data_IF_604267050647
#
_entry.id   IF_604267050647
#
_cell.length_a   1.000
_cell.length_b   1.000
_cell.length_c   1.000
_cell.angle_alpha   90.00
_cell.angle_beta   90.00
_cell.angle_gamma   90.00
#
_symmetry.space_group_name_H-M   'P 1'
#
loop_
_entity.id
_entity.type
_entity.pdbx_description
1 polymer ?
#
# COMPACT_ATOMS: atom_id res chain seq x y z
N UNK A 1 21.33 -2.43 20.84
CA UNK A 1 21.78 -2.54 19.24
C UNK A 1 21.09 -1.96 18.05
N UNK A 2 21.47 -0.94 17.72
CA UNK A 2 20.59 0.15 17.17
C UNK A 2 20.61 -1.04 15.76
N UNK A 3 19.43 -1.32 15.31
CA UNK A 3 19.13 -1.84 13.71
C UNK A 3 19.28 -1.02 12.68
N UNK A 4 21.00 -0.63 12.04
CA UNK A 4 20.98 0.54 10.95
C UNK A 4 20.47 -0.02 9.77
N UNK A 5 19.13 0.37 8.81
CA UNK A 5 19.21 0.57 7.78
C UNK A 5 19.71 1.08 6.73
N UNK A 6 20.70 0.93 5.51
CA UNK A 6 20.74 1.68 4.47
C UNK A 6 19.22 2.28 4.05
N UNK A 7 19.41 3.61 3.47
CA UNK A 7 18.46 4.72 2.81
C UNK A 7 18.12 4.26 1.58
N UNK A 8 18.59 3.29 0.87
CA UNK A 8 18.22 2.30 -0.53
C UNK A 8 17.23 0.96 0.04
N UNK A 9 17.59 0.57 1.18
CA UNK A 9 16.77 -0.55 1.63
C UNK A 9 15.73 -0.41 2.24
N UNK A 10 14.99 0.93 2.12
CA UNK A 10 13.55 1.85 3.01
C UNK A 10 12.87 2.29 1.61
N UNK A 11 13.79 2.07 0.66
CA UNK A 11 13.22 1.87 -0.52
C UNK A 11 12.12 1.25 -1.19
N UNK A 12 13.43 -0.21 -0.93
CA UNK A 12 12.97 -1.70 -1.54
C UNK A 12 12.75 -2.67 -0.18
N UNK A 13 13.60 -3.02 -0.07
CA UNK A 13 13.42 -3.66 1.20
C UNK A 13 12.22 -4.00 2.29
N UNK A 14 12.55 -2.57 2.62
CA UNK A 14 11.68 -2.07 3.53
C UNK A 14 10.66 -0.86 3.65
N UNK A 15 10.58 -0.54 2.29
CA UNK A 15 9.97 0.30 2.06
C UNK A 15 8.01 0.46 2.04
N UNK A 16 7.66 1.01 2.09
CA UNK A 16 6.23 1.69 2.23
C UNK A 16 5.31 0.10 2.03
N UNK A 17 4.36 -0.54 3.18
CA UNK A 17 3.84 -1.53 2.98
C UNK A 17 4.65 -2.77 3.14
N UNK A 18 5.50 -2.82 3.47
CA UNK A 18 7.02 -4.06 3.62
C UNK A 18 6.47 -4.76 4.79
N UNK A 19 6.15 -6.13 5.04
CA UNK A 19 6.37 -5.96 6.45
C UNK A 19 8.13 -6.64 7.22
N UNK A 20 8.00 -6.74 8.17
CA UNK A 20 9.44 -6.71 9.04
C UNK A 20 9.28 -7.58 9.81
N UNK A 21 10.22 -8.65 10.14
CA UNK A 21 10.40 -9.53 11.27
C UNK A 21 11.23 -9.31 11.88
N UNK A 22 11.28 -9.52 13.29
CA UNK A 22 11.71 -9.21 14.59
C UNK A 22 11.28 -10.63 15.63
N UNK A 23 12.52 -11.09 16.49
CA UNK A 23 11.76 -12.51 17.26
C UNK A 23 10.94 -12.02 18.02
N UNK A 24 10.11 -11.16 18.50
CA UNK A 24 9.01 -10.77 18.98
C UNK A 24 8.20 -10.39 18.85
N UNK A 25 8.07 -9.60 17.36
CA UNK A 25 7.19 -8.76 16.50
C UNK A 25 7.21 -9.12 15.35
N UNK A 26 6.25 -8.29 14.40
CA UNK A 26 6.00 -7.79 12.66
C UNK A 26 5.54 -6.57 12.86
N UNK A 27 6.44 -6.12 12.32
CA UNK A 27 5.93 -4.81 12.23
C UNK A 27 5.82 -4.12 10.37
N UNK A 28 4.59 -3.56 9.93
CA UNK A 28 4.30 -3.04 8.97
C UNK A 28 5.11 -1.50 8.50
N UNK A 29 5.89 -1.32 7.42
CA UNK A 29 6.34 0.28 7.55
C UNK A 29 5.10 1.00 7.09
N UNK A 30 5.06 1.98 7.12
CA UNK A 30 3.87 3.08 7.34
C UNK A 30 4.29 4.23 6.02
N UNK A 31 3.39 4.51 5.39
CA UNK A 31 3.72 5.32 4.13
C UNK A 31 3.92 6.95 4.61
N UNK A 32 5.11 7.21 3.71
CA UNK A 32 5.30 8.87 4.63
C UNK A 32 4.60 9.89 4.57
N UNK A 33 3.26 9.09 3.47
CA UNK A 33 2.09 10.79 2.93
C UNK A 33 1.02 10.59 3.40
N UNK A 34 0.78 9.53 4.62
CA UNK A 34 -0.42 9.31 5.68
C UNK A 34 -0.03 10.03 7.01
N UNK A 35 0.95 10.16 7.26
CA UNK A 35 1.76 11.14 8.73
C UNK A 35 1.66 12.24 8.47
N UNK A 36 0.93 12.81 9.82
CA UNK A 36 0.97 14.24 10.26
C UNK A 36 2.32 14.89 10.38
N UNK A 37 3.93 14.10 10.21
CA UNK A 37 4.91 14.26 10.26
C UNK A 37 5.80 13.55 9.35
N UNK A 38 5.32 14.06 7.79
CA UNK A 38 6.02 13.62 6.86
C UNK A 38 7.23 13.54 6.48
N UNK A 39 7.92 13.14 5.72
CA UNK A 39 9.63 13.60 5.66
C UNK A 39 9.80 14.73 4.87
N UNK A 40 8.76 15.38 4.18
CA UNK A 40 8.52 16.47 3.43
C UNK A 40 8.14 17.82 4.40
N UNK A 41 7.95 17.77 5.45
CA UNK A 41 7.62 18.60 6.45
C UNK A 41 8.40 19.84 6.98
N UNK A 42 8.49 20.67 7.42
CA UNK A 42 9.10 21.73 7.94
C UNK A 42 8.69 23.33 8.59
N UNK A 43 8.99 23.41 9.68
CA UNK A 43 9.82 24.69 9.71
C UNK A 43 9.47 25.16 11.16
N UNK A 44 10.04 25.38 12.39
CA UNK A 44 10.35 26.44 13.24
C UNK A 44 10.89 25.70 14.33
N UNK A 45 10.83 24.20 15.06
CA UNK A 45 10.68 23.90 16.21
C UNK A 45 11.86 22.91 16.07
N UNK A 46 12.38 22.10 15.33
CA UNK A 46 13.04 20.33 15.37
C UNK A 46 14.17 20.34 14.87
N UNK A 47 14.46 21.15 14.01
CA UNK A 47 15.95 21.08 13.09
C UNK A 47 16.58 20.22 11.93
N UNK A 48 15.60 19.73 11.32
CA UNK A 48 15.88 18.96 10.45
C UNK A 48 15.41 20.06 9.10
N UNK A 49 16.57 19.53 8.22
CA UNK A 49 16.23 19.99 6.27
C UNK A 49 14.99 19.30 6.17
N UNK A 50 13.97 20.12 4.57
CA UNK A 50 13.16 19.31 4.19
C UNK A 50 14.26 18.58 3.41
N UNK A 51 14.00 16.76 3.23
CA UNK A 51 14.63 15.68 2.18
C UNK A 51 13.72 15.88 1.22
N UNK A 52 12.90 16.81 0.26
CA UNK A 52 12.31 16.91 -0.99
C UNK A 52 13.16 17.04 -1.76
N UNK A 53 13.11 16.29 -2.56
CA UNK A 53 13.37 16.01 -4.05
C UNK A 53 12.79 17.07 -5.31
N UNK A 54 12.64 17.51 -6.24
CA UNK A 54 12.03 18.20 -7.27
C UNK A 54 12.86 17.54 -8.64
N UNK A 55 11.98 17.42 -9.31
CA UNK A 55 12.26 17.28 -11.00
C UNK A 55 10.95 16.97 -11.32
N UNK A 56 10.47 18.19 -12.01
CA UNK A 56 9.08 18.30 -12.63
C UNK A 56 8.94 17.57 -13.54
N UNK A 57 9.91 17.33 -14.67
CA UNK A 57 9.65 16.08 -15.24
C UNK A 57 8.98 14.61 -14.80
N UNK A 58 9.80 14.33 -13.97
CA UNK A 58 9.30 13.03 -13.18
C UNK A 58 8.13 13.46 -12.17
N UNK A 59 8.17 14.27 -11.80
CA UNK A 59 6.61 14.59 -11.18
C UNK A 59 5.63 14.94 -11.84
N UNK A 60 5.69 15.13 -13.03
CA UNK A 60 4.40 15.26 -13.99
C UNK A 60 4.21 13.96 -14.95
N UNK A 61 5.38 13.22 -15.09
CA UNK A 61 5.49 11.83 -15.29
C UNK A 61 4.35 10.80 -14.53
N UNK A 62 4.86 11.00 -13.00
CA UNK A 62 4.15 9.90 -12.22
C UNK A 62 3.10 10.70 -11.40
N UNK A 63 2.67 12.19 -12.09
CA UNK A 63 1.39 12.72 -11.15
C UNK A 63 1.75 12.82 -9.50
N UNK A 64 2.76 13.47 -9.35
CA UNK A 64 3.01 13.82 -7.81
C UNK A 64 3.43 15.32 -7.66
N UNK A 65 3.38 16.31 -6.63
CA UNK A 65 3.33 17.26 -6.57
C UNK A 65 5.07 17.21 -6.03
N UNK A 66 6.02 16.17 -5.56
CA UNK A 66 7.14 16.16 -5.20
C UNK A 66 7.70 14.83 -4.47
N UNK A 67 9.04 14.66 -4.95
CA UNK A 67 9.27 13.32 -3.68
C UNK A 67 10.28 13.63 -2.93
N UNK A 68 10.33 12.98 -1.73
CA UNK A 68 11.15 12.95 -0.54
C UNK A 68 11.48 11.90 -0.55
N UNK A 69 13.28 11.87 0.28
CA UNK A 69 14.23 11.26 0.01
C UNK A 69 13.65 10.72 2.10
N UNK A 70 13.93 9.34 2.31
CA UNK A 70 14.07 8.82 3.93
C UNK A 70 15.08 9.78 4.59
N UNK A 71 14.79 9.78 5.32
CA UNK A 71 15.49 10.75 6.75
C UNK A 71 16.75 9.77 6.58
N UNK A 72 18.18 10.80 6.61
CA UNK A 72 19.18 9.82 7.09
C UNK A 72 19.73 10.06 8.43
N UNK A 73 18.95 11.22 9.26
CA UNK A 73 18.93 11.16 10.68
C UNK A 73 17.31 10.95 11.32
N UNK A 74 17.17 10.52 12.11
CA UNK A 74 15.79 10.25 13.21
C UNK A 74 15.93 10.86 13.78
N UNK A 75 14.82 11.56 14.07
CA UNK A 75 14.32 11.53 16.27
C UNK A 75 12.78 11.01 15.72
N UNK A 76 12.48 11.59 17.48
CA UNK A 76 11.00 11.51 17.92
C UNK A 76 9.86 11.55 16.92
N UNK A 77 10.24 12.70 15.61
CA UNK A 77 8.93 13.23 14.85
C UNK A 77 9.01 12.85 13.25
N UNK A 78 10.79 12.49 13.11
CA UNK A 78 10.93 11.88 11.73
C UNK A 78 11.75 10.87 12.10
N UNK A 79 11.29 9.84 10.95
CA UNK A 79 12.11 8.55 11.02
C UNK A 79 11.53 7.37 10.14
N UNK A 80 11.78 6.60 9.96
CA UNK A 80 10.99 5.25 9.43
C UNK A 80 9.85 5.00 10.63
N UNK A 81 8.65 5.33 10.14
CA UNK A 81 7.30 4.45 11.13
C UNK A 81 6.97 3.11 10.51
N UNK A 82 6.69 2.44 11.95
CA UNK A 82 5.97 0.50 11.41
C UNK A 82 4.91 1.18 12.69
N UNK A 83 4.17 -0.06 12.36
CA UNK A 83 3.20 -0.27 13.46
C UNK A 83 2.95 -2.00 13.15
N UNK A 84 2.59 -2.75 14.30
CA UNK A 84 2.37 -3.77 14.47
C UNK A 84 1.32 -4.66 13.77
N UNK A 85 1.93 -5.48 12.39
CA UNK A 85 0.90 -6.33 11.88
C UNK A 85 1.43 -7.34 11.57
N UNK A 86 0.72 -8.64 11.36
CA UNK A 86 -0.32 -8.11 11.37
C UNK A 86 -1.11 -8.05 13.09
N UNK A 87 -2.26 -7.62 13.62
CA UNK A 87 -3.01 -7.49 14.28
C UNK A 87 -3.22 -8.47 15.34
N UNK A 88 -3.76 -9.64 14.49
CA UNK A 88 -4.11 -10.71 15.31
C UNK A 88 -2.51 -12.08 15.84
N UNK A 89 -2.42 -12.24 16.90
CA UNK A 89 -1.30 -12.85 17.47
C UNK A 89 -2.08 -14.35 18.23
N UNK A 90 -0.95 -15.06 18.54
CA UNK A 90 -1.59 -15.99 19.28
C UNK A 90 -0.40 -16.57 20.83
N UNK A 91 -0.56 -16.87 21.82
CA UNK A 91 -0.16 -17.37 23.00
C UNK A 91 0.68 -18.57 23.05
N UNK A 92 2.05 -18.45 22.84
CA UNK A 92 2.84 -20.18 22.90
C UNK A 92 2.29 -21.18 24.17
N UNK A 93 1.64 -20.50 25.10
CA UNK A 93 1.20 -21.80 26.19
C UNK A 93 -0.04 -21.86 25.91
N UNK A 94 -0.94 -21.16 25.58
CA UNK A 94 -2.17 -21.67 26.24
C UNK A 94 -3.42 -21.02 24.66
N UNK A 95 -2.38 -20.79 23.64
CA UNK A 95 -2.88 -20.88 22.19
C UNK A 95 -4.01 -19.92 21.80
N UNK A 96 -4.42 -19.39 22.50
CA UNK A 96 -5.12 -18.56 22.74
C UNK A 96 -5.30 -16.78 21.63
N UNK A 97 -5.87 -16.96 20.61
CA UNK A 97 -5.96 -15.69 20.04
C UNK A 97 -6.26 -14.33 20.78
N UNK A 98 -5.48 -13.41 19.88
CA UNK A 98 -5.84 -11.98 20.57
C UNK A 98 -5.71 -10.71 19.26
N UNK A 99 -6.36 -10.36 19.57
CA UNK A 99 -5.79 -9.29 18.57
C UNK A 99 -5.41 -7.80 19.37
N UNK A 100 -4.02 -7.18 19.01
CA UNK A 100 -3.80 -6.32 19.80
C UNK A 100 -4.30 -4.96 19.65
N UNK A 101 -5.57 -4.36 18.60
CA UNK A 101 -6.27 -3.42 19.34
C UNK A 101 -7.00 -3.55 20.09
N UNK A 102 -7.87 -4.79 20.21
CA UNK A 102 -8.43 -5.23 20.98
C UNK A 102 -7.96 -5.26 22.39
N UNK A 103 -6.77 -6.15 22.54
CA UNK A 103 -5.77 -5.69 23.57
C UNK A 103 -5.71 -4.43 24.17
N UNK A 104 -5.24 -3.21 23.67
CA UNK A 104 -5.06 -2.04 23.77
C UNK A 104 -6.11 -1.09 24.00
N UNK A 105 -7.99 -1.62 23.47
CA UNK A 105 -8.81 -1.27 24.13
C UNK A 105 -9.47 -1.53 25.16
N UNK A 106 -9.03 -3.01 25.52
CA UNK A 106 -9.93 -3.84 26.41
C UNK A 106 -9.01 -3.78 27.78
N UNK A 107 -7.26 -3.95 27.39
CA UNK A 107 -6.91 -3.96 28.63
C UNK A 107 -5.81 -2.68 28.74
N UNK A 108 -6.19 -1.70 28.49
CA UNK A 108 -5.29 -0.23 28.70
C UNK A 108 -4.28 -0.31 29.52
N UNK A 109 -4.63 -0.95 30.44
CA UNK A 109 -4.02 -0.94 32.56
C UNK A 109 -2.55 -1.93 31.80
N UNK A 110 -2.54 -2.93 30.98
CA UNK A 110 -1.60 -3.98 31.15
C UNK A 110 -0.79 -2.79 29.68
N UNK A 111 -0.91 -2.03 29.18
CA UNK A 111 -0.20 -1.40 28.18
C UNK A 111 1.34 -0.51 28.56
N UNK A 112 1.13 -0.04 29.82
CA UNK A 112 1.87 0.31 30.66
C UNK A 112 3.53 -1.12 30.79
N UNK A 113 2.90 -1.90 31.23
CA UNK A 113 4.01 -2.78 31.00
C UNK A 113 4.32 -3.48 29.63
N UNK A 114 3.66 -3.37 28.51
CA UNK A 114 4.44 -3.68 27.32
C UNK A 114 5.11 -2.14 26.51
N UNK A 115 4.93 -1.43 26.98
CA UNK A 115 5.53 0.48 26.20
C UNK A 115 7.11 0.40 27.36
N UNK A 116 7.07 -0.32 28.83
CA UNK A 116 8.53 -0.74 29.65
C UNK A 116 9.17 -1.85 28.72
N UNK A 117 8.72 -2.08 28.25
CA UNK A 117 9.25 -3.93 27.53
C UNK A 117 10.25 -2.97 26.09
N UNK A 118 11.11 -2.79 25.96
CA UNK A 118 11.76 -2.05 24.81
C UNK A 118 11.56 -2.85 23.58
N UNK A 119 11.00 -4.17 23.84
CA UNK A 119 10.70 -4.82 22.38
C UNK A 119 8.64 -3.86 22.11
N UNK A 120 7.95 -3.72 22.97
CA UNK A 120 6.62 -3.01 23.11
C UNK A 120 5.83 -4.40 22.28
N UNK A 121 6.45 -5.46 22.59
CA UNK A 121 5.76 -6.88 22.20
C UNK A 121 3.98 -7.33 23.21
N UNK A 122 3.38 -7.72 23.01
CA UNK A 122 2.20 -7.63 23.99
C UNK A 122 2.20 -9.21 24.50
N UNK A 123 2.02 -9.61 25.61
CA UNK A 123 1.92 -10.74 26.25
C UNK A 123 0.58 -11.07 26.86
N UNK A 124 0.56 -12.56 26.77
CA UNK A 124 -0.97 -13.18 26.89
C UNK A 124 -1.52 -12.86 28.14
N UNK A 125 -2.40 -12.00 28.29
CA UNK A 125 -3.55 -11.58 29.67
C UNK A 125 -3.64 -12.71 30.32
N UNK A 126 -4.45 -14.10 29.64
CA UNK A 126 -5.01 -14.85 30.35
C UNK A 126 -3.67 -15.59 31.40
N UNK A 127 -2.73 -15.68 30.70
CA UNK A 127 -1.64 -17.10 31.48
C UNK A 127 -1.19 -15.66 32.88
N UNK A 128 -1.18 -14.50 31.90
CA UNK A 128 -0.40 -13.27 33.14
C UNK A 128 -2.13 -13.38 34.74
N UNK A 129 -2.95 -13.23 34.40
CA UNK A 129 -3.72 -13.11 35.14
C UNK A 129 -3.79 -14.96 36.20
N UNK A 130 -3.86 -15.37 35.33
CA UNK A 130 -4.06 -17.17 35.98
C UNK A 130 -2.57 -17.00 36.81
N UNK A 131 -1.30 -17.08 36.14
CA UNK A 131 -0.20 -18.02 37.08
C UNK A 131 0.55 -16.74 36.94
N UNK A 132 0.64 -15.28 37.02
CA UNK A 132 1.78 -13.96 36.73
C UNK A 132 2.79 -14.84 35.44
N UNK A 133 2.65 -15.52 34.78
CA UNK A 133 3.74 -15.55 33.60
C UNK A 133 3.60 -14.52 32.20
N UNK A 134 4.73 -13.86 31.74
CA UNK A 134 4.14 -13.14 31.12
C UNK A 134 5.11 -13.62 29.54
N UNK A 135 3.75 -14.70 28.67
CA UNK A 135 4.20 -15.02 27.73
C UNK A 135 4.05 -14.26 26.46
N UNK A 136 5.46 -13.98 25.92
CA UNK A 136 5.09 -12.87 24.69
C UNK A 136 4.10 -13.91 23.46
N UNK A 137 3.53 -12.93 23.23
CA UNK A 137 2.39 -13.13 21.70
C UNK A 137 3.18 -13.42 20.82
N UNK A 138 3.14 -14.58 19.72
CA UNK A 138 3.57 -14.65 18.53
C UNK A 138 2.49 -14.01 17.40
N UNK A 139 2.83 -13.20 16.41
CA UNK A 139 2.18 -12.68 15.45
C UNK A 139 1.69 -13.77 14.63
N UNK A 140 0.45 -13.91 14.08
CA UNK A 140 -0.05 -14.83 13.42
C UNK A 140 1.09 -14.58 11.74
N UNK A 141 0.61 -16.31 11.80
CA UNK A 141 1.60 -16.59 10.42
C UNK A 141 0.62 -16.36 9.08
N UNK A 142 -0.39 -16.43 9.12
CA UNK A 142 -1.39 -16.17 8.03
C UNK A 142 -2.02 -14.68 7.98
N UNK A 143 -2.17 -14.23 6.80
CA UNK A 143 -2.96 -12.96 6.55
C UNK A 143 -3.59 -13.08 5.59
N UNK A 144 -4.53 -12.16 4.95
CA UNK A 144 -5.18 -12.07 3.09
C UNK A 144 -4.91 -11.06 2.91
N UNK A 145 -4.19 -10.96 1.12
CA UNK A 145 -4.46 -10.16 0.53
C UNK A 145 -4.75 -9.99 -0.78
N UNK A 146 -4.62 -8.75 -1.77
CA UNK A 146 -5.43 -8.92 -3.12
C UNK A 146 -4.15 -8.74 -3.74
N UNK A 147 -4.26 -8.92 -4.96
CA UNK A 147 -3.22 -8.35 -6.13
C UNK A 147 -2.57 -7.23 -5.57
N UNK A 148 -3.70 -6.42 -5.59
CA UNK A 148 -3.49 -4.75 -5.66
C UNK A 148 -3.41 -4.15 -4.24
N UNK A 149 -2.50 -4.75 -3.59
CA UNK A 149 -1.65 -4.11 -2.51
C UNK A 149 -2.91 -4.29 -0.79
N UNK A 150 -3.55 -4.17 -1.18
CA UNK A 150 -4.73 -4.42 0.11
C UNK A 150 -4.51 -5.86 0.69
N UNK A 151 -4.18 -5.64 2.07
CA UNK A 151 -3.83 -6.85 3.33
C UNK A 151 -4.67 -6.94 4.34
N UNK A 152 -5.07 -7.71 5.09
CA UNK A 152 -5.39 -8.00 6.04
C UNK A 152 -4.81 -8.85 7.01
N UNK A 153 -5.41 -8.98 8.60
CA UNK A 153 -5.49 -10.20 9.43
C UNK A 153 -6.39 -11.31 8.59
N UNK A 154 -5.67 -12.70 8.97
CA UNK A 154 -6.29 -13.69 8.54
C UNK A 154 -7.47 -14.08 9.21
N UNK A 155 -9.01 -13.80 8.89
CA UNK A 155 -10.19 -13.48 9.91
C UNK A 155 -10.61 -14.56 10.43
N UNK A 156 -10.06 -15.16 11.66
CA UNK A 156 -9.81 -16.57 12.53
C UNK A 156 -11.52 -16.84 13.18
N UNK A 157 -12.36 -15.31 13.45
CA UNK A 157 -13.63 -15.53 14.07
C UNK A 157 -14.33 -16.03 12.68
N UNK A 158 -14.88 -15.55 11.80
CA UNK A 158 -15.18 -15.44 10.12
C UNK A 158 -15.04 -17.18 9.40
N UNK A 159 -14.14 -17.45 9.92
CA UNK A 159 -13.18 -18.55 9.35
C UNK A 159 -13.85 -19.61 10.00
N UNK A 160 -13.68 -19.70 11.89
CA UNK A 160 -13.98 -20.51 12.69
C UNK A 160 -15.95 -20.74 12.58
N UNK A 161 -16.25 -19.95 12.40
CA UNK A 161 -17.81 -19.32 12.13
C UNK A 161 -18.61 -19.95 10.66
N UNK A 162 -17.51 -20.48 9.63
CA UNK A 162 -18.59 -20.26 8.47
C UNK A 162 -19.75 -21.03 8.06
N UNK A 163 -19.83 -21.99 8.86
CA UNK A 163 -21.03 -22.82 8.70
C UNK A 163 -22.09 -21.92 9.04
N UNK A 164 -23.58 -22.43 8.58
CA UNK A 164 -24.46 -21.82 8.94
C UNK A 164 -24.92 -21.71 10.48
N UNK A 165 -24.53 -22.51 10.81
CA UNK A 165 -25.44 -23.10 12.40
C UNK A 165 -24.25 -22.56 13.27
N UNK A 166 -23.17 -22.14 13.07
CA UNK A 166 -22.20 -20.63 14.10
C UNK A 166 -22.21 -18.93 13.35
N UNK A 167 -22.64 -19.13 12.56
CA UNK A 167 -22.75 -17.89 11.77
C UNK A 167 -23.51 -16.68 12.41
N UNK A 168 -24.65 -16.98 13.01
CA UNK A 168 -24.81 -15.81 14.02
C UNK A 168 -23.67 -15.44 15.10
N UNK A 169 -23.48 -16.32 15.70
CA UNK A 169 -22.83 -16.20 16.62
C UNK A 169 -21.20 -15.42 16.47
N UNK A 170 -20.85 -14.87 15.57
CA UNK A 170 -19.99 -13.82 14.69
C UNK A 170 -20.58 -12.48 15.21
N UNK A 171 -19.27 -11.47 15.40
CA UNK A 171 -19.59 -9.60 15.18
C UNK A 171 -20.82 -9.36 14.12
N UNK A 172 -20.24 -9.95 12.96
CA UNK A 172 -21.08 -9.48 11.75
C UNK A 172 -22.19 -10.61 11.45
N UNK A 173 -22.57 -11.42 12.05
CA UNK A 173 -23.72 -12.17 11.51
C UNK A 173 -24.77 -12.83 12.08
N UNK A 174 -24.90 -11.69 13.49
CA UNK A 174 -25.95 -12.19 14.26
C UNK A 174 -25.75 -11.21 15.61
N UNK A 175 -26.40 -12.27 16.51
CA UNK A 175 -26.29 -11.55 17.95
C UNK A 175 -24.53 -11.57 18.66
N UNK A 176 -23.99 -11.36 17.84
CA UNK A 176 -21.94 -11.40 18.34
C UNK A 176 -21.72 -11.89 19.39
N UNK A 177 -22.71 -13.30 20.27
CA UNK A 177 -22.38 -13.83 21.47
C UNK A 177 -21.31 -14.30 21.50
N UNK A 178 -20.96 -14.62 20.78
CA UNK A 178 -19.05 -15.43 21.04
C UNK A 178 -18.17 -14.39 21.48
N UNK A 179 -18.05 -13.50 20.01
CA UNK A 179 -17.02 -12.30 20.21
C UNK A 179 -17.26 -11.39 21.37
N UNK A 180 -19.07 -11.54 22.13
CA UNK A 180 -18.89 -10.09 22.78
C UNK A 180 -18.85 -11.16 24.53
N UNK A 181 -19.12 -11.97 24.78
CA UNK A 181 -19.44 -13.17 25.56
C UNK A 181 -18.32 -13.79 26.87
N UNK A 182 -17.06 -12.43 26.75
CA UNK A 182 -16.24 -12.82 27.93
C UNK A 182 -15.04 -12.09 26.72
N UNK A 183 -14.62 -10.87 26.75
CA UNK A 183 -13.26 -10.22 26.37
C UNK A 183 -12.80 -10.80 25.33
N UNK A 184 -13.41 -10.83 23.98
CA UNK A 184 -13.14 -11.18 22.53
C UNK A 184 -11.76 -11.84 22.23
N UNK A 185 -11.17 -13.05 22.89
CA UNK A 185 -9.88 -13.76 23.12
C UNK A 185 -10.84 -15.38 23.09
N UNK A 186 -12.42 -14.97 22.53
CA UNK A 186 -12.75 -16.37 22.38
C UNK A 186 -12.71 -17.51 21.94
N UNK A 187 -11.10 -17.38 20.32
CA UNK A 187 -10.35 -17.94 20.11
C UNK A 187 -9.44 -19.06 20.52
N UNK A 188 -8.91 -20.37 20.21
CA UNK A 188 -7.66 -20.62 20.50
C UNK A 188 -7.08 -21.87 18.74
N UNK A 189 -6.02 -22.09 19.14
CA UNK A 189 -5.37 -22.72 18.10
C UNK A 189 -5.23 -24.00 18.84
N UNK A 190 -5.62 -25.37 18.24
CA UNK A 190 -5.17 -26.85 19.11
C UNK A 190 -4.48 -27.00 17.78
N UNK A 191 -3.47 -27.93 18.40
CA UNK A 191 -2.45 -28.48 17.39
C UNK A 191 -2.97 -30.29 18.04
N UNK A 192 -3.13 -31.01 17.23
CA UNK A 192 -2.78 -32.05 16.88
C UNK A 192 -1.72 -33.24 16.29
N UNK A 193 -1.18 -31.65 15.40
CA UNK A 193 -0.03 -33.18 14.71
C UNK A 193 0.76 -31.09 14.36
N UNK A 194 1.99 -31.91 13.57
CA UNK A 194 2.71 -31.17 12.88
C UNK A 194 2.22 -30.33 11.40
N UNK A 195 1.18 -31.28 10.53
CA UNK A 195 1.04 -30.33 9.49
C UNK A 195 -0.51 -29.10 9.93
N UNK A 196 -0.30 -28.18 8.55
CA UNK A 196 -1.26 -27.70 8.87
C UNK A 196 -2.55 -28.04 9.27
N UNK A 197 -3.13 -28.77 8.36
CA UNK A 197 -4.70 -30.23 8.67
C UNK A 197 -4.87 -30.60 10.03
N UNK A 198 -3.72 -30.41 10.73
CA UNK A 198 -3.95 -30.45 12.25
C UNK A 198 -3.82 -29.69 12.95
N UNK A 199 -3.90 -28.64 12.38
CA UNK A 199 -4.22 -27.37 13.42
C UNK A 199 -5.43 -26.68 13.11
N UNK A 200 -6.16 -27.14 14.45
CA UNK A 200 -7.65 -26.26 14.35
C UNK A 200 -7.72 -25.03 15.11
N UNK A 201 -8.70 -24.14 14.49
CA UNK A 201 -9.24 -22.96 15.49
C UNK A 201 -10.28 -23.08 15.82
N UNK A 202 -10.82 -23.01 17.37
CA UNK A 202 -11.85 -23.19 18.29
C UNK A 202 -12.35 -22.42 18.94
N UNK A 203 -13.70 -22.23 19.05
CA UNK A 203 -14.31 -21.16 19.99
C UNK A 203 -14.49 -21.51 21.13
N UNK A 204 -14.34 -21.09 22.17
CA UNK A 204 -14.32 -21.33 23.64
C UNK A 204 -15.37 -21.19 24.21
N UNK A 205 -16.47 -20.38 23.50
CA UNK A 205 -17.98 -20.13 24.03
C UNK A 205 -18.80 -20.99 22.87
N UNK A 206 -18.93 -21.50 21.82
CA UNK A 206 -19.64 -22.90 21.16
C UNK A 206 -18.77 -23.67 20.71
N UNK A 207 -19.65 -24.62 20.08
CA UNK A 207 -18.50 -26.10 19.93
C UNK A 207 -17.64 -25.65 18.20
N UNK A 208 -17.56 -24.85 17.68
CA UNK A 208 -17.21 -24.58 16.31
C UNK A 208 -15.73 -24.66 16.41
N UNK A 209 -15.23 -25.82 15.72
CA UNK A 209 -13.77 -25.64 15.40
C UNK A 209 -13.75 -26.43 13.80
N UNK A 210 -12.68 -25.79 13.72
CA UNK A 210 -12.27 -25.63 11.76
C UNK A 210 -11.11 -25.99 11.67
N UNK A 211 -10.35 -26.71 10.84
CA UNK A 211 -9.18 -27.45 10.72
C UNK A 211 -8.34 -26.19 9.77
N UNK A 212 -7.31 -25.65 9.46
CA UNK A 212 -6.23 -24.58 8.98
C UNK A 212 -5.70 -25.22 7.63
N UNK A 213 -5.98 -26.74 7.45
CA UNK A 213 -5.83 -27.43 6.36
C UNK A 213 -5.78 -26.87 5.06
N UNK A 214 -7.34 -26.67 5.04
CA UNK A 214 -7.64 -26.08 3.69
C UNK A 214 -7.31 -24.79 3.09
N UNK A 215 -6.82 -24.19 3.95
CA UNK A 215 -6.69 -22.65 4.13
C UNK A 215 -6.07 -21.34 2.74
N UNK A 216 -5.75 -22.43 2.06
CA UNK A 216 -4.95 -22.32 0.69
C UNK A 216 -5.03 -22.65 -0.45
N UNK A 217 -6.20 -23.29 -0.04
CA UNK A 217 -7.04 -23.91 -1.29
C UNK A 217 -7.96 -23.07 -2.04
N UNK A 218 -7.43 -22.54 -2.80
CA UNK A 218 -7.80 -21.28 -3.90
C UNK A 218 -8.86 -21.98 -5.01
N UNK A 219 -9.43 -23.13 -5.07
CA UNK A 219 -10.29 -23.31 -5.77
C UNK A 219 -11.71 -24.18 -5.27
N UNK A 220 -11.35 -24.15 -3.58
CA UNK A 220 -12.38 -24.12 -2.56
C UNK A 220 -13.57 -22.66 -2.57
N UNK A 221 -14.67 -22.85 -3.20
CA UNK A 221 -15.19 -21.60 -3.21
C UNK A 221 -15.98 -21.51 -1.95
N UNK A 222 -16.00 -22.32 -0.78
CA UNK A 222 -16.11 -21.93 0.62
C UNK A 222 -15.04 -20.69 1.04
N UNK A 223 -13.41 -21.22 0.71
CA UNK A 223 -12.61 -20.11 0.75
C UNK A 223 -12.39 -18.85 -0.21
N UNK A 224 -13.04 -18.89 -1.34
CA UNK A 224 -13.11 -17.93 -1.96
C UNK A 224 -14.59 -17.75 -1.51
N UNK A 225 -14.81 -17.57 -0.58
CA UNK A 225 -16.17 -16.54 0.37
C UNK A 225 -15.63 -15.27 0.66
N UNK A 226 -14.06 -14.21 0.31
CA UNK A 226 -13.93 -13.35 0.58
C UNK A 226 -15.34 -12.32 0.24
N UNK A 227 -16.33 -13.27 -0.45
CA UNK A 227 -17.51 -12.27 -1.28
C UNK A 227 -18.30 -12.03 -0.05
N UNK A 228 -18.63 -13.05 1.39
CA UNK A 228 -19.18 -12.55 2.30
C UNK A 228 -18.44 -12.39 3.79
N UNK A 229 -17.22 -12.00 3.83
CA UNK A 229 -16.29 -11.45 4.41
C UNK A 229 -16.19 -9.65 3.94
N UNK A 230 -15.48 -10.09 2.52
CA UNK A 230 -16.00 -8.18 2.00
C UNK A 230 -17.53 -7.65 2.43
N UNK A 231 -18.22 -8.33 1.96
CA UNK A 231 -19.55 -7.97 1.97
C UNK A 231 -20.17 -7.28 3.42
N UNK A 232 -19.79 -8.09 4.43
CA UNK A 232 -20.04 -7.92 5.86
C UNK A 232 -18.85 -6.50 6.32
N UNK A 233 -17.67 -6.43 5.27
CA UNK A 233 -17.34 -5.39 5.39
C UNK A 233 -17.45 -3.86 4.28
N UNK A 234 -18.78 -3.92 3.78
CA UNK A 234 -19.07 -2.74 2.71
C UNK A 234 -17.89 -3.20 1.55
N UNK A 235 -17.21 -4.13 0.90
CA UNK A 235 -16.30 -4.42 0.51
C UNK A 235 -15.28 -3.49 0.69
N UNK A 236 -14.99 -3.65 1.87
CA UNK A 236 -13.77 -2.99 2.41
C UNK A 236 -12.06 -3.95 2.88
N UNK A 237 -11.23 -3.56 2.58
CA UNK A 237 -10.07 -4.02 3.27
C UNK A 237 -9.13 -3.84 3.59
N UNK A 238 -8.36 -4.09 4.85
CA UNK A 238 -7.52 -3.10 5.49
C UNK A 238 -6.30 -2.68 4.71
N UNK A 239 -5.96 -1.52 4.84
CA UNK A 239 -4.34 -0.67 4.17
C UNK A 239 -3.63 -0.51 5.55
N UNK A 240 -2.62 -1.62 6.12
CA UNK A 240 -2.34 -0.70 7.38
C UNK A 240 -1.35 0.15 7.33
N UNK A 241 -0.43 0.31 5.92
CA UNK A 241 0.97 1.09 5.20
C UNK A 241 -0.06 2.35 5.68
N UNK A 242 -1.37 2.78 5.67
CA UNK A 242 -1.52 4.12 5.67
C UNK A 242 -1.89 4.57 7.65
N UNK A 243 -1.63 3.58 8.21
CA UNK A 243 -1.48 3.66 9.43
C UNK A 243 -2.72 3.70 10.01
N UNK A 244 -3.15 3.72 11.50
CA UNK A 244 -4.27 3.30 12.41
C UNK A 244 -5.15 4.72 12.85
N UNK A 245 -6.53 4.07 12.93
CA UNK A 245 -7.07 5.74 13.60
C UNK A 245 -7.08 5.80 15.00
N UNK A 246 -6.06 6.41 15.01
CA UNK A 246 -5.90 7.10 17.22
C UNK A 246 -7.92 6.68 17.84
N UNK A 247 -8.22 7.13 17.24
CA UNK A 247 -10.17 7.45 18.20
C UNK A 247 -10.54 5.46 18.14
N UNK A 248 -10.11 4.80 17.24
CA UNK A 248 -10.80 3.06 17.04
C UNK A 248 -10.08 2.32 17.35
N UNK A 249 -8.67 2.98 17.20
CA UNK A 249 -7.59 1.49 16.88
C UNK A 249 -7.79 0.94 15.54
N UNK A 250 -8.39 1.05 14.80
CA UNK A 250 -8.40 0.57 13.68
C UNK A 250 -7.63 0.98 12.09
N UNK A 251 -7.10 -0.31 11.71
CA UNK A 251 -6.18 0.34 10.79
C UNK A 251 -7.28 0.65 9.49
N UNK A 252 -6.38 1.95 8.69
CA UNK A 252 -7.38 2.21 7.46
C UNK A 252 -8.12 1.43 6.67
N UNK A 253 -9.06 1.48 6.17
CA UNK A 253 -9.98 0.72 5.42
C UNK A 253 -9.41 1.16 3.55
N UNK A 254 -9.47 0.62 2.71
CA UNK A 254 -9.98 0.72 1.29
C UNK A 254 -10.96 0.19 0.47
N UNK A 255 -11.83 0.59 0.17
CA UNK A 255 -12.48 -0.57 -1.16
C UNK A 255 -11.82 -1.18 -2.00
N UNK A 256 -11.96 -2.74 -1.84
CA UNK A 256 -12.04 -3.96 -2.56
C UNK A 256 -12.34 -3.73 -3.72
N UNK A 257 -11.99 -3.42 -4.92
CA UNK A 257 -12.47 -3.64 -6.63
C UNK A 257 -13.59 -4.53 -6.91
N UNK A 258 -14.90 -4.47 -7.10
CA UNK A 258 -15.57 -5.26 -7.34
C UNK A 258 -14.79 -6.08 -9.14
N UNK A 259 -14.93 -7.15 -8.87
CA UNK A 259 -14.16 -7.54 -10.68
C UNK A 259 -15.53 -7.52 -11.82
N UNK A 260 -14.63 -7.25 -12.85
CA UNK A 260 -16.21 -7.87 -13.79
C UNK A 260 -16.87 -8.48 -14.29
N UNK A 261 -18.07 -8.80 -14.17
CA UNK A 261 -18.83 -9.86 -14.34
C UNK A 261 -18.99 -10.44 -13.06
N UNK A 262 -19.19 -9.89 -12.02
CA UNK A 262 -19.47 -10.64 -10.65
C UNK A 262 -20.82 -11.40 -10.73
N UNK A 263 -21.74 -10.49 -10.84
CA UNK A 263 -23.47 -11.08 -11.00
C UNK A 263 -23.35 -12.68 -11.41
N UNK A 264 -22.49 -12.80 -12.58
CA UNK A 264 -22.06 -14.55 -13.14
C UNK A 264 -21.57 -15.48 -12.58
N UNK A 265 -20.49 -14.39 -11.87
CA UNK A 265 -19.73 -15.66 -10.97
C UNK A 265 -20.34 -16.21 -9.60
N UNK A 266 -21.11 -15.38 -9.04
CA UNK A 266 -22.33 -15.77 -8.41
C UNK A 266 -23.11 -17.08 -8.65
N UNK A 267 -23.72 -16.89 -9.75
CA UNK A 267 -24.37 -18.05 -10.67
C UNK A 267 -23.72 -19.11 -11.36
N UNK A 268 -22.26 -19.08 -10.89
CA UNK A 268 -21.44 -20.26 -11.10
C UNK A 268 -21.50 -20.59 -12.61
N UNK A 269 -21.45 -19.50 -13.64
CA UNK A 269 -21.06 -19.68 -15.08
C UNK A 269 -20.26 -19.31 -15.88
N UNK A 270 -18.72 -19.72 -15.09
CA UNK A 270 -17.68 -18.63 -15.64
C UNK A 270 -16.65 -19.60 -15.93
N UNK A 271 -16.15 -19.55 -17.36
CA UNK A 271 -14.81 -20.09 -17.52
C UNK A 271 -13.75 -19.70 -16.60
N UNK A 272 -13.05 -20.67 -16.93
CA UNK A 272 -11.50 -20.83 -16.53
C UNK A 272 -10.76 -19.71 -16.23
N UNK A 273 -10.77 -19.00 -17.17
CA UNK A 273 -10.07 -17.84 -17.63
C UNK A 273 -10.22 -16.52 -17.02
N UNK A 274 -11.86 -16.51 -16.97
CA UNK A 274 -12.45 -15.56 -15.63
C UNK A 274 -12.11 -15.77 -14.65
N UNK A 275 -12.16 -16.83 -14.01
CA UNK A 275 -11.77 -17.02 -12.75
C UNK A 275 -10.57 -16.68 -12.20
N UNK A 276 -9.67 -16.70 -13.07
CA UNK A 276 -8.10 -16.20 -12.88
C UNK A 276 -8.44 -14.79 -12.88
N UNK A 277 -9.06 -14.16 -13.82
CA UNK A 277 -9.13 -12.51 -13.70
C UNK A 277 -9.65 -12.50 -11.66
N UNK A 278 -10.92 -12.66 -11.57
CA UNK A 278 -11.84 -12.88 -10.62
C UNK A 278 -10.57 -13.25 -9.67
N UNK A 279 -9.89 -13.95 -9.30
CA UNK A 279 -8.49 -14.23 -8.29
C UNK A 279 -7.71 -12.98 -7.88
N UNK A 280 -7.53 -11.95 -9.04
CA UNK A 280 -6.77 -10.90 -8.22
C UNK A 280 -7.63 -10.23 -7.96
N UNK A 281 -8.48 -10.04 -7.78
CA UNK A 281 -9.59 -9.22 -7.05
C UNK A 281 -9.73 -9.34 -5.90
N UNK A 282 -9.71 -10.48 -5.50
CA UNK A 282 -10.07 -11.34 -4.65
C UNK A 282 -8.95 -11.34 -3.41
N UNK A 283 -9.36 -11.14 -2.34
CA UNK A 283 -8.27 -11.65 -1.02
C UNK A 283 -7.78 -13.38 -1.22
N UNK A 284 -6.85 -13.43 -0.90
CA UNK A 284 -6.39 -15.17 -0.71
C UNK A 284 -5.48 -15.26 0.62
N UNK A 285 -4.95 -16.15 1.16
CA UNK A 285 -4.50 -16.33 2.62
C UNK A 285 -3.27 -16.68 1.52
N UNK A 286 -2.09 -16.06 2.98
CA UNK A 286 -1.22 -16.10 2.50
C UNK A 286 0.05 -16.00 3.86
N UNK A 287 1.16 -16.91 3.79
CA UNK A 287 2.02 -16.73 4.51
C UNK A 287 2.87 -15.36 4.83
N UNK A 288 3.25 -14.57 5.91
CA UNK A 288 3.48 -13.66 6.25
C UNK A 288 5.29 -13.38 5.64
N UNK A 289 5.46 -14.11 5.93
CA UNK A 289 7.23 -14.49 6.00
C UNK A 289 7.38 -15.17 4.76
N UNK A 290 6.28 -15.47 3.88
CA UNK A 290 6.89 -15.51 2.77
C UNK A 290 7.48 -14.90 1.22
N UNK A 291 8.14 -15.10 0.68
CA UNK A 291 9.00 -13.44 -0.19
C UNK A 291 7.65 -13.71 -1.62
N UNK A 292 6.39 -13.58 -1.34
CA UNK A 292 5.01 -13.48 -2.35
C UNK A 292 4.25 -12.42 -1.82
N UNK A 293 4.65 -12.02 -0.29
CA UNK A 293 3.66 -10.80 0.17
C UNK A 293 3.84 -9.39 -0.18
N UNK A 294 5.35 -9.10 -0.24
CA UNK A 294 5.45 -7.71 -0.79
C UNK A 294 6.29 -7.54 -1.98
N UNK A 295 6.07 -6.61 -2.88
CA UNK A 295 6.73 -6.42 -4.43
C UNK A 295 6.56 -5.19 -4.74
N UNK A 296 7.92 -4.54 -4.23
CA UNK A 296 7.94 -2.91 -4.62
C UNK A 296 8.05 -2.31 -5.69
N UNK A 297 6.60 -1.65 -6.58
CA UNK A 297 7.03 -1.05 -7.36
C UNK A 297 7.66 0.25 -7.59
N UNK A 298 8.77 -0.42 -8.46
CA UNK A 298 9.86 1.11 -8.42
C UNK A 298 9.71 1.70 -9.80
N UNK A 299 10.56 2.59 -9.40
CA UNK A 299 10.53 3.51 -11.03
C UNK A 299 12.09 3.95 -10.86
N UNK A 300 13.06 3.94 -12.45
CA UNK A 300 14.03 4.90 -11.96
C UNK A 300 13.85 5.74 -13.18
N UNK A 301 14.17 6.93 -12.46
CA UNK A 301 14.15 8.20 -13.62
C UNK A 301 15.95 8.92 -13.64
N UNK A 302 16.48 9.35 -14.07
CA UNK A 302 17.80 10.34 -14.11
C UNK A 302 17.21 11.64 -13.60
N UNK A 303 18.01 12.78 -12.85
CA UNK A 303 17.56 14.16 -12.83
C UNK A 303 18.56 14.64 -14.10
N UNK A 304 17.40 15.54 -14.71
CA UNK A 304 18.01 16.58 -16.12
C UNK A 304 18.57 18.16 -15.30
N UNK A 305 19.38 18.96 -15.63
CA UNK A 305 19.41 19.88 -15.42
C UNK A 305 18.13 20.94 -16.24
N UNK A 306 17.56 21.76 -14.55
CA UNK A 306 16.20 22.59 -14.88
C UNK A 306 15.91 23.22 -16.35
N UNK A 307 17.29 23.49 -17.53
CA UNK A 307 16.79 24.26 -18.37
C UNK A 307 16.97 23.35 -19.60
N UNK A 308 16.42 22.02 -19.49
CA UNK A 308 15.70 20.36 -20.35
C UNK A 308 15.11 20.34 -20.33
N UNK A 309 13.91 20.83 -19.62
CA UNK A 309 12.96 20.59 -19.46
C UNK A 309 12.21 22.02 -19.25
N UNK A 310 10.84 22.51 -19.65
CA UNK A 310 9.71 23.65 -19.76
C UNK A 310 9.45 23.50 -18.43
N UNK A 311 9.42 24.31 -17.17
CA UNK A 311 8.99 24.57 -16.06
C UNK A 311 7.27 24.71 -16.30
N UNK A 312 6.45 23.71 -15.93
CA UNK A 312 5.12 23.98 -16.01
C UNK A 312 4.87 25.30 -14.56
N UNK A 313 4.30 26.21 -14.84
CA UNK A 313 3.92 27.05 -13.70
C UNK A 313 3.34 26.40 -12.38
N UNK A 314 3.55 26.93 -11.03
CA UNK A 314 3.29 26.23 -9.96
C UNK A 314 1.92 25.48 -10.09
N UNK A 315 1.62 24.34 -10.53
CA UNK A 315 0.65 23.61 -10.02
C UNK A 315 0.06 23.30 -9.09
N UNK A 316 -1.29 23.17 -8.73
CA UNK A 316 -2.13 22.89 -7.94
C UNK A 316 -1.62 21.49 -7.24
N UNK A 317 -1.41 20.83 -5.81
CA UNK A 317 -1.62 19.66 -5.68
C UNK A 317 -2.67 18.62 -6.30
N UNK A 318 -1.81 17.23 -6.17
CA UNK A 318 -2.42 16.22 -6.67
C UNK A 318 -3.53 15.55 -5.74
N UNK A 319 -3.70 16.61 -4.95
CA UNK A 319 -4.20 16.31 -3.57
C UNK A 319 -5.53 17.18 -3.58
N UNK A 320 -5.18 18.79 -4.03
CA UNK A 320 -6.45 19.44 -3.95
C UNK A 320 -7.40 18.57 -5.56
N UNK A 321 -6.53 18.60 -6.26
CA UNK A 321 -7.29 18.16 -7.62
C UNK A 321 -8.61 16.83 -7.02
N UNK A 322 -8.20 15.51 -6.26
CA UNK A 322 -8.54 14.87 -5.71
C UNK A 322 -9.73 15.52 -5.28
N UNK A 323 -9.44 16.02 -4.21
CA UNK A 323 -10.46 16.74 -3.22
C UNK A 323 -11.56 17.56 -4.33
N UNK A 324 -11.08 18.53 -5.17
CA UNK A 324 -11.87 18.99 -5.97
C UNK A 324 -12.88 17.58 -7.03
N UNK A 325 -12.17 17.21 -7.87
CA UNK A 325 -12.94 15.71 -8.30
C UNK A 325 -14.09 15.09 -6.84
N UNK A 326 -13.66 15.03 -5.57
CA UNK A 326 -14.95 14.64 -5.37
C UNK A 326 -16.25 15.32 -4.95
N UNK A 327 -15.21 16.96 -4.70
CA UNK A 327 -16.55 17.82 -4.62
C UNK A 327 -17.83 17.95 -6.11
N UNK A 328 -16.76 18.01 -7.54
CA UNK A 328 -17.45 18.17 -8.29
C UNK A 328 -18.64 16.78 -8.99
N UNK A 329 -18.18 15.42 -8.33
CA UNK A 329 -19.34 14.60 -7.93
C UNK A 329 -20.20 14.78 -7.01
N UNK A 330 -19.53 15.06 -5.83
CA UNK A 330 -20.82 15.17 -4.78
C UNK A 330 -21.95 16.33 -5.18
N UNK A 331 -21.74 17.70 -6.18
CA UNK A 331 -22.70 18.84 -6.88
C UNK A 331 -23.31 17.63 -7.91
N UNK A 332 -22.42 16.57 -8.48
CA UNK A 332 -23.00 16.20 -9.84
C UNK A 332 -23.82 14.74 -9.63
N UNK A 333 -23.90 14.64 -8.32
CA UNK A 333 -24.44 13.11 -8.04
C UNK A 333 -25.99 12.98 -8.25
N UNK A 334 -27.00 13.84 -8.77
CA UNK A 334 -28.28 13.62 -9.90
C UNK A 334 -27.92 13.35 -10.94
N UNK A 335 -27.44 13.61 -11.46
CA UNK A 335 -26.83 13.36 -13.06
C UNK A 335 -25.52 11.98 -13.57
N UNK A 336 -25.07 10.84 -12.32
CA UNK A 336 -24.51 10.06 -12.08
C UNK A 336 -25.18 9.08 -11.90
N UNK A 337 -25.42 7.73 -12.66
CA UNK A 337 -25.68 6.68 -13.02
C UNK A 337 -25.05 5.82 -11.33
N UNK A 338 -23.66 5.59 -12.04
CA UNK A 338 -22.71 5.25 -10.94
C UNK A 338 -22.01 5.60 -9.61
N UNK A 339 -22.38 5.43 -8.75
CA UNK A 339 -20.58 5.91 -7.67
C UNK A 339 -19.86 5.32 -7.90
N UNK A 340 -18.80 6.23 -8.58
CA UNK A 340 -17.12 6.10 -8.75
C UNK A 340 -16.58 5.75 -7.41
N UNK A 341 -15.98 4.54 -7.61
CA UNK A 341 -14.93 4.46 -6.70
C UNK A 341 -13.58 4.47 -6.69
N UNK A 342 -12.82 4.74 -7.70
CA UNK A 342 -11.68 4.60 -8.48
C UNK A 342 -11.39 6.28 -8.52
N UNK A 343 -10.14 6.67 -8.41
CA UNK A 343 -9.78 7.67 -9.13
C UNK A 343 -10.57 7.70 -11.05
N UNK A 344 -9.91 6.81 -11.27
CA UNK A 344 -9.92 6.44 -13.11
C UNK A 344 -11.53 6.57 -13.71
N UNK A 345 -12.45 5.79 -13.07
CA UNK A 345 -13.59 6.30 -12.80
C UNK A 345 -14.58 7.75 -12.73
N UNK A 346 -13.68 8.35 -11.67
CA UNK A 346 -13.97 9.87 -11.28
C UNK A 346 -13.83 10.93 -12.17
N UNK A 347 -12.38 10.39 -12.85
CA UNK A 347 -12.17 10.97 -14.19
C UNK A 347 -12.81 11.42 -15.23
N UNK A 348 -12.92 10.08 -15.55
CA UNK A 348 -13.71 9.47 -16.46
C UNK A 348 -15.57 10.03 -16.31
N UNK A 349 -15.78 10.31 -15.15
CA UNK A 349 -17.22 11.32 -14.67
C UNK A 349 -16.99 12.34 -15.22
N UNK A 350 -15.81 12.68 -14.76
CA UNK A 350 -15.68 14.20 -14.91
C UNK A 350 -15.66 14.36 -15.96
N UNK A 351 -14.96 13.70 -17.20
CA UNK A 351 -14.89 13.91 -18.75
C UNK A 351 -16.07 14.20 -19.05
N UNK A 352 -16.85 13.19 -19.03
CA UNK A 352 -18.69 12.87 -19.35
C UNK A 352 -19.36 13.93 -19.11
N UNK A 353 -18.92 15.21 -18.08
CA UNK A 353 -19.92 16.44 -18.02
C UNK A 353 -19.45 17.42 -18.80
N UNK A 354 -20.68 18.40 -19.02
CA UNK A 354 -20.35 19.04 -19.93
C UNK A 354 -19.26 20.62 -19.34
N UNK A 355 -18.59 20.36 -20.25
CA UNK A 355 -17.32 21.53 -20.27
C UNK A 355 -17.39 23.11 -19.62
N UNK A 356 -18.49 23.58 -19.49
CA UNK A 356 -19.04 24.78 -19.03
C UNK A 356 -18.96 24.67 -17.18
N UNK A 357 -20.22 23.34 -17.48
CA UNK A 357 -20.22 23.02 -15.57
C UNK A 357 -18.46 23.27 -15.15
N UNK A 358 -17.50 22.18 -15.72
CA UNK A 358 -16.44 22.14 -15.12
C UNK A 358 -15.62 23.73 -14.81
N UNK A 359 -15.47 24.29 -16.16
CA UNK A 359 -14.88 25.47 -16.22
C UNK A 359 -15.46 27.03 -15.19
N UNK A 360 -16.89 26.81 -14.84
CA UNK A 360 -17.44 27.92 -14.18
C UNK A 360 -17.30 26.78 -12.65
N UNK A 361 -17.07 26.11 -12.20
CA UNK A 361 -16.90 25.43 -10.77
C UNK A 361 -15.20 25.22 -10.49
N UNK A 362 -14.33 25.45 -11.93
CA UNK A 362 -13.05 25.47 -11.61
C UNK A 362 -12.69 27.22 -11.38
N UNK A 363 -13.02 28.19 -11.68
CA UNK A 363 -13.41 29.89 -11.75
C UNK A 363 -13.80 29.32 -10.06
N UNK A 364 -14.79 28.88 -9.69
CA UNK A 364 -15.19 29.67 -8.40
C UNK A 364 -14.53 28.85 -7.17
N UNK A 365 -13.47 27.79 -7.48
CA UNK A 365 -12.25 27.48 -6.79
C UNK A 365 -11.25 27.85 -6.62
N UNK A 366 -10.99 28.68 -7.38
CA UNK A 366 -9.68 29.52 -7.98
C UNK A 366 -8.48 28.41 -8.37
N UNK A 367 -9.34 27.47 -9.57
CA UNK A 367 -8.66 26.50 -9.92
C UNK A 367 -8.02 26.60 -11.17
N UNK A 368 -6.78 26.83 -11.77
CA UNK A 368 -6.33 26.70 -13.19
C UNK A 368 -7.23 25.30 -14.17
N UNK A 369 -7.78 25.88 -14.88
CA UNK A 369 -9.19 24.71 -15.86
C UNK A 369 -7.28 24.31 -16.49
N UNK A 370 -6.43 24.48 -16.99
CA UNK A 370 -5.77 23.56 -18.48
C UNK A 370 -4.99 22.55 -17.01
N UNK A 371 -4.45 22.85 -16.06
CA UNK A 371 -4.26 21.60 -14.99
C UNK A 371 -4.89 20.92 -14.97
N UNK A 372 -5.95 21.12 -14.40
CA UNK A 372 -7.16 20.65 -13.96
C UNK A 372 -7.45 19.49 -15.20
N UNK A 373 -7.79 19.89 -16.53
CA UNK A 373 -7.56 19.14 -17.90
C UNK A 373 -6.81 18.16 -17.88
N UNK A 374 -5.79 18.94 -17.63
CA UNK A 374 -4.31 17.70 -17.79
C UNK A 374 -4.36 16.62 -16.95
N UNK A 375 -4.77 17.25 -15.56
CA UNK A 375 -4.89 16.06 -14.80
C UNK A 375 -6.05 15.23 -14.99
N UNK A 376 -7.14 15.35 -15.03
CA UNK A 376 -7.81 14.32 -15.27
C UNK A 376 -7.80 13.67 -16.79
N UNK A 377 -7.16 14.28 -17.74
CA UNK A 377 -6.75 12.95 -19.19
C UNK A 377 -5.97 12.28 -18.58
N UNK A 378 -4.96 12.99 -17.82
CA UNK A 378 -3.80 11.87 -17.36
C UNK A 378 -4.19 10.02 -16.62
N UNK A 379 -5.82 10.52 -15.96
CA UNK A 379 -5.96 10.02 -14.95
C UNK A 379 -7.30 9.38 -15.03
N UNK A 380 -7.93 9.42 -16.84
CA UNK A 380 -8.99 8.99 -17.29
C UNK A 380 -8.52 7.87 -18.55
N UNK A 381 -7.42 7.80 -19.20
CA UNK A 381 -7.26 7.05 -19.67
C UNK A 381 -6.92 5.45 -19.33
N UNK A 382 -7.27 4.48 -19.93
CA UNK A 382 -6.75 3.27 -19.46
C UNK A 382 -5.09 3.08 -19.50
N UNK A 383 -4.14 3.41 -18.62
CA UNK A 383 -2.64 3.16 -18.86
C UNK A 383 -1.68 1.91 -19.29
N UNK A 384 -2.22 1.93 -20.38
CA UNK A 384 -0.91 1.88 -21.13
C UNK A 384 -0.38 2.28 -22.28
N UNK A 385 -0.99 2.94 -23.39
CA UNK A 385 -0.74 3.78 -24.57
C UNK A 385 -0.13 5.43 -23.77
N UNK A 386 -0.88 6.00 -23.16
CA UNK A 386 -0.57 7.22 -22.54
C UNK A 386 0.64 6.96 -21.32
N UNK A 387 1.00 6.40 -21.08
CA UNK A 387 2.01 5.86 -20.29
C UNK A 387 3.16 5.37 -21.27
N UNK A 388 3.63 4.65 -21.65
CA UNK A 388 4.14 4.95 -22.87
C UNK A 388 4.63 5.86 -23.75
N UNK A 389 3.49 7.21 -23.82
CA UNK A 389 4.30 8.00 -24.65
C UNK A 389 4.72 9.09 -23.67
N UNK A 390 4.22 8.88 -22.49
CA UNK A 390 4.93 9.52 -21.78
C UNK A 390 6.41 9.32 -21.32
N UNK A 391 6.31 8.08 -21.05
CA UNK A 391 7.78 7.45 -20.76
C UNK A 391 8.76 7.60 -22.16
N UNK A 392 8.08 7.21 -23.12
CA UNK A 392 8.97 7.76 -24.54
C UNK A 392 9.58 9.34 -24.43
N UNK A 393 8.43 10.20 -24.40
CA UNK A 393 8.71 11.49 -23.85
C UNK A 393 10.07 11.75 -23.01
N UNK A 394 9.94 11.09 -22.18
CA UNK A 394 10.66 11.14 -20.66
C UNK A 394 12.21 10.58 -20.79
N UNK A 395 12.12 9.46 -21.77
CA UNK A 395 13.57 9.21 -22.20
C UNK A 395 13.53 9.35 -23.46
N UNK A 396 13.03 10.47 -23.88
CA UNK A 396 13.59 11.22 -25.18
C UNK A 396 13.82 12.77 -25.11
N UNK A 397 13.46 13.17 -23.75
CA UNK A 397 14.00 14.11 -23.00
C UNK A 397 15.89 13.82 -22.47
N UNK A 398 15.60 12.33 -21.59
CA UNK A 398 16.83 11.98 -21.27
C UNK A 398 17.73 12.00 -22.39
N UNK A 399 17.67 11.28 -23.48
CA UNK A 399 18.36 11.04 -24.33
C UNK A 399 19.00 12.55 -25.11
N UNK A 400 17.86 13.47 -25.35
CA UNK A 400 18.46 14.86 -25.71
C UNK A 400 19.25 15.43 -25.28
N UNK A 401 19.24 15.16 -23.72
CA UNK A 401 19.73 15.84 -23.08
C UNK A 401 21.51 15.51 -22.51
N UNK A 402 21.19 13.95 -22.97
CA UNK A 402 22.61 13.40 -22.42
C UNK A 402 23.50 13.77 -24.27
N UNK A 403 22.94 13.82 -24.82
CA UNK A 403 23.62 13.92 -26.58
C UNK A 403 23.38 15.31 -27.01
N UNK A 404 23.05 16.17 -26.07
CA UNK A 404 23.43 17.68 -26.56
C UNK A 404 24.41 18.06 -25.71
N UNK A 405 25.45 18.97 -26.33
CA UNK A 405 26.58 19.54 -25.72
C UNK A 405 25.66 20.99 -24.88
N UNK A 406 26.40 20.46 -23.13
CA UNK A 406 25.63 21.78 -22.40
C UNK A 406 26.53 22.98 -21.95
N UNK A 407 26.22 24.15 -22.05
CA UNK A 407 26.60 25.14 -21.81
C UNK A 407 26.15 25.70 -20.67
N UNK A 408 27.33 26.55 -19.75
CA UNK A 408 26.05 26.89 -18.37
C UNK A 408 25.78 25.72 -17.29
N UNK A 409 26.45 24.61 -17.01
CA UNK A 409 26.20 23.87 -15.88
C UNK A 409 27.23 24.33 -15.02
N UNK A 410 26.24 24.57 -13.60
CA UNK A 410 26.72 24.71 -12.64
C UNK A 410 27.02 23.66 -11.94
N UNK A 411 28.18 23.80 -10.66
CA UNK A 411 29.31 22.71 -9.64
C UNK A 411 27.54 22.31 -9.02
N UNK A 412 26.40 22.63 -8.64
CA UNK A 412 25.40 21.93 -8.14
C UNK A 412 24.39 21.21 -9.06
N UNK A 413 24.90 21.62 -10.35
CA UNK A 413 24.10 20.54 -11.25
C UNK A 413 24.52 18.56 -11.42
N UNK A 414 24.32 18.21 -10.61
CA UNK A 414 24.52 16.23 -10.62
C UNK A 414 24.75 16.04 -12.13
N UNK A 415 25.34 16.84 -13.15
CA UNK A 415 25.30 16.34 -14.60
C UNK A 415 26.34 16.58 -15.16
N UNK A 416 26.92 16.04 -16.30
CA UNK A 416 28.26 16.14 -16.76
C UNK A 416 28.43 15.04 -17.41
N UNK A 417 28.05 15.33 -19.36
CA UNK A 417 28.66 14.59 -20.38
C UNK A 417 29.95 15.00 -21.62
N UNK A 418 30.53 14.15 -21.88
CA UNK A 418 31.48 14.51 -22.90
C UNK A 418 30.94 14.18 -24.19
N UNK A 419 31.26 14.33 -25.49
CA UNK A 419 31.03 14.09 -26.43
C UNK A 419 32.12 13.54 -27.05
N UNK A 420 32.41 12.37 -27.63
CA UNK A 420 33.66 12.06 -28.47
C UNK A 420 33.17 11.71 -29.80
N UNK A 421 34.02 12.16 -31.01
CA UNK A 421 33.80 11.88 -32.15
C UNK A 421 33.97 10.29 -32.20
N UNK A 422 33.46 9.93 -33.04
CA UNK A 422 33.54 8.18 -33.30
C UNK A 422 35.26 7.98 -34.14
N UNK A 423 36.25 7.28 -33.72
CA UNK A 423 37.14 7.21 -35.09
C UNK A 423 36.91 5.49 -34.60
N UNK A 424 36.44 5.37 -35.82
CA UNK A 424 36.47 3.83 -36.18
C UNK A 424 37.59 3.62 -37.42
N UNK A 425 38.37 3.97 -37.03
CA UNK A 425 40.07 3.85 -38.51
C UNK A 425 40.18 2.17 -38.17
N UNK A 426 40.68 1.70 -37.31
CA UNK A 426 40.33 0.40 -36.90
C UNK A 426 39.73 -0.45 -37.25
N UNK A 427 37.84 -0.14 -37.28
CA UNK A 427 36.70 -0.39 -37.83
C UNK A 427 35.52 -0.32 -38.72
N UNK A 428 36.07 -0.17 -39.79
CA UNK A 428 35.14 1.19 -40.85
C UNK A 428 34.29 0.72 -41.05
N UNK A 429 33.51 -0.46 -40.93
CA UNK A 429 31.81 -1.33 -40.82
C UNK A 429 31.44 -0.56 -39.38
N UNK A 430 32.24 0.08 -38.84
CA UNK A 430 30.86 0.22 -37.55
C UNK A 430 30.69 2.04 -37.91
N UNK A 431 31.29 2.25 -39.35
CA UNK A 431 30.68 3.86 -39.36
C UNK A 431 29.52 4.22 -39.55
N UNK A 432 28.57 3.05 -39.84
CA UNK A 432 27.15 3.00 -40.27
C UNK A 432 26.31 2.36 -39.36
N UNK A 433 26.72 2.46 -38.20
CA UNK A 433 25.83 1.97 -36.58
C UNK A 433 26.34 2.95 -35.55
N UNK A 434 27.75 3.55 -35.89
CA UNK A 434 27.54 4.34 -34.96
C UNK A 434 28.00 5.97 -34.83
N UNK A 435 27.20 7.24 -34.40
CA UNK A 435 27.53 8.39 -35.08
C UNK A 435 28.34 9.16 -34.06
N UNK A 436 28.21 8.98 -32.88
CA UNK A 436 28.65 9.52 -31.60
C UNK A 436 28.80 8.85 -30.32
N UNK A 437 29.71 8.92 -29.77
CA UNK A 437 29.97 8.02 -28.55
C UNK A 437 29.75 8.93 -27.06
N UNK A 438 29.13 9.41 -26.62
CA UNK A 438 28.55 10.09 -25.23
C UNK A 438 29.32 9.64 -24.01
N UNK A 439 30.26 9.98 -23.03
CA UNK A 439 30.72 9.77 -21.58
C UNK A 439 29.84 10.50 -20.85
N UNK A 440 29.48 10.00 -20.17
CA UNK A 440 28.31 10.31 -19.05
C UNK A 440 29.00 10.28 -17.52
N UNK A 441 29.93 11.47 -17.18
CA UNK A 441 31.07 11.11 -16.03
C UNK A 441 30.18 11.61 -14.50
N UNK A 442 28.98 12.47 -14.96
CA UNK A 442 28.09 12.98 -13.46
C UNK A 442 26.89 12.64 -14.04
N UNK A 443 26.23 11.82 -13.30
CA UNK A 443 24.77 11.51 -13.76
C UNK A 443 23.89 11.31 -12.24
N UNK A 444 22.80 11.66 -11.62
CA UNK A 444 22.07 11.49 -10.26
C UNK A 444 20.58 10.91 -10.63
N UNK A 445 20.65 9.68 -10.03
CA UNK A 445 19.64 8.56 -10.50
C UNK A 445 18.88 9.15 -9.03
N UNK A 446 17.41 8.71 -10.03
CA UNK A 446 16.13 8.33 -8.01
C UNK A 446 15.24 7.06 -8.66
N UNK A 447 15.85 6.60 -7.51
CA UNK A 447 14.90 4.98 -7.10
C UNK A 447 13.70 5.37 -6.50
N UNK A 448 12.61 5.69 -7.11
CA UNK A 448 11.13 6.13 -6.83
C UNK A 448 10.57 4.68 -6.49
N UNK A 449 10.21 4.67 -4.92
CA UNK A 449 8.84 3.50 -4.67
C UNK A 449 7.49 4.16 -5.38
N UNK A 450 7.36 3.58 -6.24
CA UNK A 450 5.70 4.19 -6.29
C UNK A 450 4.63 3.73 -5.96
N UNK A 451 4.81 2.31 -5.08
CA UNK A 451 3.26 1.87 -4.71
C UNK A 451 3.74 0.43 -4.87
N UNK A 452 3.45 -0.90 -4.40
CA UNK A 452 3.62 -2.19 -4.26
C UNK A 452 2.90 -3.11 -4.86
N UNK A 453 2.63 -4.19 -5.15
CA UNK A 453 1.87 -5.34 -5.63
C UNK A 453 2.03 -6.58 -4.31
N UNK A 454 1.20 -7.22 -3.91
CA UNK A 454 1.22 -8.53 -3.51
C UNK A 454 0.28 -9.87 -4.15
N UNK A 455 0.72 -10.86 -3.79
CA UNK A 455 0.69 -12.51 -4.69
C UNK A 455 1.86 -12.31 -5.73
N UNK A 456 1.46 -11.39 -6.93
CA UNK A 456 2.13 -11.45 -8.04
C UNK A 456 3.05 -9.91 -7.77
N UNK A 457 4.53 -10.19 -8.69
CA UNK A 457 5.29 -8.97 -8.39
C UNK A 457 5.10 -7.99 -9.90
#
# INVERSE_FOLDING_TARGET
MGNEIRISQAIRTFGTGSIVDFPDLSLMMISPDEQEFSWGFDESSNGFDKNIVKDERLQNLLGVDFFVLPPSKTNKYVGLKALQFPGNCYCPDCRTIYNINHLISNYPHYYKIVIEKRSGAWFCVSCFEKNGTKYTLIPSRFIIATEYGLIDDFPYDWYCHKNEKYRPNRIEGGDGKCAISRNHSHLKLEFEGASLSDIYVKCKVCSARESLGPIFDLDNPVLMLPLNYLWNRNGMLSAPWKGINYKTHEFYKETVYAPPNLKEYLKGAIKKEEKDVMKKYFPRVLQRGAGNVFFPVNYIGFVLPKNFYTQSKEKPSGKEFNKFIDVLILINKGNIEEQPNTLLEKCKIILSLPKEIINSTCIGAGINQEDFFQYIEINSEENKSFLIEKNEKSRYDEFKCFTSKIENLTKNDWFKNEIKDVNTSNYPELNKFLNKVVLLHKLKQLNIQKGFTRVRP
#
